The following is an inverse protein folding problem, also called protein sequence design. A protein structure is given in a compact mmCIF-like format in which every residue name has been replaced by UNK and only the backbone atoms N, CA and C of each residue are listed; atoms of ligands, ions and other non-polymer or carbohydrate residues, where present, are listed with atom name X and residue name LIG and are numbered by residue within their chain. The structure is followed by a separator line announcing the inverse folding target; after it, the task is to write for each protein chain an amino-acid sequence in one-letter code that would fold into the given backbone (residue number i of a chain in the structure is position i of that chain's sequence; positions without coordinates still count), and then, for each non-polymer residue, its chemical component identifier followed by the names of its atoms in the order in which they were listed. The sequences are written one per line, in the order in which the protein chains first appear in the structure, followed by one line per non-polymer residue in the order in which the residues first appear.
data_IF_062705674781
#
_entry.id   IF_062705674781
#
_cell.length_a   1.000
_cell.length_b   1.000
_cell.length_c   1.000
_cell.angle_alpha   90.00
_cell.angle_beta   90.00
_cell.angle_gamma   90.00
#
_symmetry.space_group_name_H-M   'P 1'
#
loop_
_entity.id
_entity.type
_entity.pdbx_description
1 polymer ?
#
# COMPACT_ATOMS: atom_id res chain seq x y z
N UNK A 1 -0.04 1.56 -11.74
CA UNK A 1 -1.42 1.21 -11.84
C UNK A 1 -2.15 1.22 -13.00
N UNK A 2 -3.11 -0.09 -13.04
CA UNK A 2 -3.76 -0.66 -14.60
C UNK A 2 -4.77 -0.35 -14.21
N UNK A 3 -5.35 0.43 -16.21
CA UNK A 3 -7.11 0.44 -16.38
C UNK A 3 -7.25 0.25 -18.04
N UNK A 4 -8.61 -0.39 -17.71
CA UNK A 4 -9.11 -0.60 -19.18
C UNK A 4 -9.57 -0.11 -19.88
N UNK A 5 -9.76 0.85 -21.04
CA UNK A 5 -10.61 1.57 -21.43
C UNK A 5 -12.06 0.88 -22.09
N UNK A 6 -12.16 -0.62 -22.11
CA UNK A 6 -13.12 -1.12 -22.76
C UNK A 6 -13.87 -1.86 -21.76
N UNK A 7 -13.29 -1.26 -20.70
CA UNK A 7 -13.60 -2.90 -19.01
C UNK A 7 -12.53 -3.77 -19.22
N UNK A 8 -12.62 -4.59 -18.17
CA UNK A 8 -11.50 -5.23 -17.81
C UNK A 8 -12.96 -6.75 -18.51
N UNK A 9 -11.71 -7.86 -19.21
CA UNK A 9 -12.19 -9.13 -19.13
C UNK A 9 -12.85 -9.67 -17.74
N UNK A 10 -13.61 -10.68 -17.96
CA UNK A 10 -14.92 -10.99 -16.76
C UNK A 10 -13.77 -11.37 -15.55
N UNK A 11 -11.89 -11.79 -15.77
CA UNK A 11 -11.35 -12.39 -14.95
C UNK A 11 -10.55 -11.47 -14.50
N UNK A 12 -10.08 -10.61 -14.49
CA UNK A 12 -8.68 -9.12 -14.14
C UNK A 12 -8.47 -8.54 -12.84
N UNK A 13 -7.64 -9.00 -12.81
CA UNK A 13 -7.38 -7.64 -11.12
C UNK A 13 -6.38 -7.05 -12.23
N UNK A 14 -6.13 -5.81 -11.32
CA UNK A 14 -5.25 -4.49 -11.91
C UNK A 14 -4.85 -4.65 -10.51
N UNK A 15 -3.17 -4.37 -11.29
CA UNK A 15 -1.94 -3.87 -9.99
C UNK A 15 -1.74 -3.16 -10.30
N UNK A 16 -0.61 -1.71 -9.13
CA UNK A 16 0.44 -1.20 -9.19
C UNK A 16 1.08 -2.06 -8.57
N UNK A 17 2.30 -1.51 -9.25
CA UNK A 17 3.71 -2.20 -8.72
C UNK A 17 5.33 -0.94 -8.34
N UNK A 18 5.25 -0.70 -7.22
CA UNK A 18 6.32 0.53 -6.76
C UNK A 18 7.51 -0.52 -6.03
N UNK A 19 8.37 0.16 -6.49
CA UNK A 19 9.74 -0.87 -5.87
C UNK A 19 10.29 0.63 -5.27
N UNK A 20 10.91 0.57 -4.03
CA UNK A 20 11.84 1.66 -3.33
C UNK A 20 12.93 1.14 -3.59
N UNK A 21 14.10 1.59 -4.36
CA UNK A 21 15.15 1.56 -3.71
C UNK A 21 16.20 2.52 -3.23
N UNK A 22 16.80 2.03 -1.72
CA UNK A 22 17.35 2.96 -1.04
C UNK A 22 18.71 3.59 -1.99
N UNK A 23 18.73 4.98 -1.89
CA UNK A 23 19.93 5.53 -2.88
C UNK A 23 19.61 7.26 -2.45
N UNK A 24 19.11 7.68 -1.82
CA UNK A 24 19.11 9.17 -1.64
C UNK A 24 19.58 9.54 -0.18
N UNK A 25 20.52 10.24 0.35
CA UNK A 25 20.45 11.28 1.17
C UNK A 25 19.05 11.65 1.51
N UNK A 26 18.72 11.67 2.95
CA UNK A 26 17.67 12.67 3.01
C UNK A 26 17.93 13.67 2.99
N UNK A 27 17.19 14.92 2.52
CA UNK A 27 16.67 16.35 3.06
C UNK A 27 17.38 16.57 4.21
N UNK A 28 17.95 17.48 4.76
CA UNK A 28 18.33 17.92 6.08
C UNK A 28 17.02 17.52 7.00
N UNK A 29 17.21 17.01 7.99
CA UNK A 29 16.54 16.87 9.18
C UNK A 29 15.77 18.22 9.42
N UNK A 30 16.15 19.12 9.56
CA UNK A 30 15.99 20.31 9.97
C UNK A 30 15.02 20.92 8.85
N UNK A 31 14.32 20.75 7.92
CA UNK A 31 13.19 21.28 7.15
C UNK A 31 11.38 20.10 7.76
N UNK A 32 12.08 20.05 8.50
CA UNK A 32 10.97 18.36 9.51
C UNK A 32 10.33 18.98 10.17
N UNK A 33 11.15 20.08 11.06
CA UNK A 33 10.46 20.68 12.37
C UNK A 33 9.46 21.41 12.87
N UNK A 34 8.86 21.79 11.69
CA UNK A 34 7.86 22.71 11.63
C UNK A 34 6.89 22.45 11.25
N UNK A 35 5.24 22.85 11.82
CA UNK A 35 3.82 22.16 12.14
C UNK A 35 3.21 22.06 10.93
N UNK A 36 2.39 21.17 10.97
CA UNK A 36 1.59 20.00 10.36
C UNK A 36 2.21 19.31 8.79
N UNK A 37 3.18 18.84 8.69
CA UNK A 37 3.37 18.25 7.30
C UNK A 37 2.20 18.25 6.53
N UNK A 38 2.31 18.83 5.05
CA UNK A 38 1.42 18.69 4.41
C UNK A 38 1.81 17.98 2.81
N UNK A 39 1.23 16.89 2.57
CA UNK A 39 1.29 16.09 1.15
C UNK A 39 0.12 15.57 0.54
N UNK A 40 -0.01 16.13 -1.10
CA UNK A 40 -1.23 15.65 -1.32
C UNK A 40 -2.54 16.61 -1.12
N UNK A 41 -2.39 17.94 -0.32
CA UNK A 41 -3.65 18.09 0.43
C UNK A 41 -3.94 17.63 2.19
N UNK A 42 -2.98 16.33 2.07
CA UNK A 42 -3.40 15.55 3.58
C UNK A 42 -2.11 15.69 4.76
N UNK A 43 -2.86 16.40 5.71
CA UNK A 43 -1.77 16.92 6.86
C UNK A 43 -1.40 15.65 7.92
N UNK A 44 -0.12 15.67 7.88
CA UNK A 44 0.61 14.69 9.23
C UNK A 44 1.16 14.92 10.38
N UNK A 45 0.35 14.16 11.50
CA UNK A 45 1.60 13.72 12.55
C UNK A 45 2.16 12.97 12.34
N UNK A 46 3.74 13.41 12.42
CA UNK A 46 5.09 12.25 12.65
C UNK A 46 5.86 12.63 13.69
N UNK A 47 5.96 11.19 14.41
CA UNK A 47 6.51 11.07 15.68
C UNK A 47 8.21 10.55 14.75
N UNK A 48 8.97 11.49 15.19
CA UNK A 48 10.33 11.73 14.72
C UNK A 48 11.31 11.38 15.58
N UNK A 49 10.73 11.12 17.03
CA UNK A 49 11.42 10.57 18.12
C UNK A 49 11.11 9.29 18.24
N UNK A 50 9.93 8.66 18.28
CA UNK A 50 10.53 6.80 18.60
C UNK A 50 9.19 6.84 17.15
N UNK A 51 9.41 7.01 16.28
CA UNK A 51 8.86 6.72 15.03
C UNK A 51 9.77 5.67 13.95
N UNK A 52 9.14 4.56 13.29
CA UNK A 52 10.05 3.98 12.25
C UNK A 52 11.03 4.94 11.39
N UNK A 53 13.19 4.68 11.70
CA UNK A 53 13.20 5.56 10.68
C UNK A 53 12.80 7.07 10.91
N UNK A 54 12.31 8.05 9.97
CA UNK A 54 12.11 9.54 10.09
C UNK A 54 10.60 9.56 10.15
N UNK A 55 10.03 8.80 10.71
CA UNK A 55 8.37 8.72 11.20
C UNK A 55 7.69 8.82 9.96
N UNK A 56 8.16 9.43 8.81
CA UNK A 56 7.37 9.01 7.24
C UNK A 56 8.39 8.59 6.33
N UNK A 57 7.40 7.99 5.17
CA UNK A 57 8.07 7.60 3.77
C UNK A 57 7.97 8.79 2.87
N UNK A 58 9.19 9.48 2.64
CA UNK A 58 8.81 10.60 1.71
C UNK A 58 9.14 10.24 0.39
N UNK A 59 9.91 9.14 -0.34
CA UNK A 59 9.59 8.44 -1.31
C UNK A 59 8.70 7.62 -1.98
N UNK A 60 7.41 7.30 -1.26
CA UNK A 60 6.49 7.00 -1.91
C UNK A 60 5.32 8.18 -1.82
N UNK A 61 5.60 9.39 -2.37
CA UNK A 61 4.70 10.86 -2.54
C UNK A 61 3.92 10.71 -3.68
N UNK A 62 4.58 10.54 -4.81
CA UNK A 62 3.60 10.25 -6.01
C UNK A 62 2.92 8.98 -6.22
N UNK A 63 3.36 7.77 -5.05
CA UNK A 63 2.76 6.76 -5.29
C UNK A 63 1.56 6.47 -4.96
N UNK A 64 1.30 7.76 -3.07
CA UNK A 64 -0.28 7.63 -2.62
C UNK A 64 -1.01 8.86 -3.51
N UNK A 65 -0.17 9.39 -4.26
CA UNK A 65 -1.04 10.80 -5.45
C UNK A 65 -1.57 9.48 -6.46
N UNK A 66 -0.80 8.53 -6.64
CA UNK A 66 -1.77 7.69 -7.66
C UNK A 66 -2.58 6.92 -7.44
N UNK A 67 -2.85 6.55 -5.99
CA UNK A 67 -3.35 5.69 -5.35
C UNK A 67 -4.77 6.56 -5.23
N UNK A 68 -4.40 7.87 -4.68
CA UNK A 68 -5.80 9.04 -4.22
C UNK A 68 -6.45 9.25 -5.48
N UNK A 69 -6.04 9.42 -6.71
CA UNK A 69 -6.49 9.25 -8.06
C UNK A 69 -7.45 8.09 -8.10
N UNK A 70 -6.75 6.96 -8.30
CA UNK A 70 -7.81 5.74 -8.17
C UNK A 70 -9.37 5.09 -6.93
N UNK A 71 -8.71 6.15 -6.18
CA UNK A 71 -9.64 5.74 -5.16
C UNK A 71 -10.84 5.63 -5.14
N UNK A 72 -11.03 7.29 -6.22
CA UNK A 72 -12.84 7.20 -6.13
C UNK A 72 -14.04 6.49 -6.38
N UNK A 73 -14.83 6.32 -5.04
CA UNK A 73 -16.08 6.00 -5.26
C UNK A 73 -15.44 3.83 -5.04
N UNK A 74 -14.53 3.60 -4.48
CA UNK A 74 -14.02 2.24 -4.14
C UNK A 74 -14.24 2.33 -2.43
N UNK A 75 -13.78 0.63 -2.36
CA UNK A 75 -13.68 0.29 -0.86
C UNK A 75 -12.31 -0.10 -0.78
N UNK A 76 -11.65 0.57 -0.04
CA UNK A 76 -10.21 0.76 -0.03
C UNK A 76 -9.48 -0.20 1.04
N UNK A 77 -8.54 -1.41 0.90
CA UNK A 77 -8.02 -1.90 1.99
C UNK A 77 -6.88 -1.35 1.87
N UNK A 78 -6.23 -0.81 3.15
CA UNK A 78 -4.70 -0.34 2.98
C UNK A 78 -3.82 -1.61 4.33
N UNK A 79 -3.28 -2.37 3.79
CA UNK A 79 -2.55 -3.12 4.62
C UNK A 79 -0.93 -2.55 4.56
N UNK A 80 -0.76 -2.57 5.76
CA UNK A 80 0.72 -2.42 6.81
C UNK A 80 0.54 -0.12 6.47
N UNK A 81 -0.70 -0.35 7.00
CA UNK A 81 -1.13 1.43 6.91
C UNK A 81 0.26 2.15 7.39
N UNK A 82 0.84 2.05 8.30
CA UNK A 82 1.73 2.28 9.00
C UNK A 82 1.10 4.01 9.87
N UNK A 83 1.74 5.00 9.76
CA UNK A 83 0.36 6.02 9.99
C UNK A 83 -0.31 6.89 9.34
N UNK A 84 -1.07 5.74 8.23
CA UNK A 84 -2.58 5.93 7.70
C UNK A 84 -1.68 6.78 5.91
N UNK A 85 -0.98 6.72 5.87
CA UNK A 85 -0.11 7.79 4.86
C UNK A 85 -1.24 7.36 3.33
N UNK A 86 -1.03 6.03 2.76
CA UNK A 86 -2.03 5.46 1.80
C UNK A 86 -3.67 5.30 1.81
N UNK A 87 -4.10 4.96 3.18
CA UNK A 87 -5.51 4.93 3.31
C UNK A 87 -5.91 6.67 3.61
N UNK A 88 -5.10 7.61 4.07
CA UNK A 88 -5.44 8.86 4.25
C UNK A 88 -5.98 9.56 2.63
N UNK A 89 -4.68 9.30 1.71
CA UNK A 89 -5.10 9.60 0.57
C UNK A 89 -5.76 9.30 -0.36
N UNK A 90 -6.10 8.06 -0.05
CA UNK A 90 -7.42 6.90 -0.65
C UNK A 90 -8.46 7.65 -0.31
N UNK A 91 -8.82 7.82 1.27
CA UNK A 91 -9.65 9.17 1.45
C UNK A 91 -9.81 9.91 0.83
N UNK A 92 -9.54 10.83 0.98
CA UNK A 92 -9.07 12.13 0.28
C UNK A 92 -9.60 12.24 -0.81
N UNK A 93 -9.25 11.08 -1.63
CA UNK A 93 -9.00 10.80 -2.95
C UNK A 93 -10.48 10.52 -3.51
N UNK A 94 -11.28 10.47 -2.56
CA UNK A 94 -13.02 10.38 -2.47
C UNK A 94 -13.19 8.94 -2.58
N UNK A 95 -12.64 8.13 -1.99
CA UNK A 95 -12.64 6.69 -1.86
C UNK A 95 -14.50 6.58 -0.86
N UNK A 96 -15.18 5.58 -1.13
CA UNK A 96 -16.42 5.26 -0.40
C UNK A 96 -16.08 5.04 0.86
N UNK A 97 -14.98 3.89 1.34
CA UNK A 97 -14.83 3.83 2.22
C UNK A 97 -13.27 3.06 2.59
N UNK A 98 -12.76 3.45 3.74
CA UNK A 98 -11.10 3.08 3.40
C UNK A 98 -11.22 2.09 5.07
N UNK A 99 -10.76 0.92 4.82
CA UNK A 99 -9.76 0.18 6.49
C UNK A 99 -8.78 0.60 6.10
N UNK A 100 -7.48 0.66 6.98
CA UNK A 100 -6.51 0.86 7.29
C UNK A 100 -5.94 0.23 8.36
N UNK A 101 -5.54 -1.17 7.78
CA UNK A 101 -4.70 -1.99 8.56
C UNK A 101 -3.28 -2.07 9.33
N UNK A 102 -2.81 -2.24 10.41
CA UNK A 102 -1.18 -2.93 10.67
C UNK A 102 -1.58 -3.61 12.06
N UNK A 103 0.16 -3.97 12.27
CA UNK A 103 -0.05 -5.02 13.35
C UNK A 103 0.40 -3.95 14.51
N UNK A 104 0.52 -2.69 14.75
CA UNK A 104 1.15 -1.87 15.43
C UNK A 104 -0.08 -1.37 15.82
N UNK A 105 -0.53 -1.16 17.61
CA UNK A 105 -1.34 -0.40 18.08
C UNK A 105 -0.80 0.92 18.01
N UNK A 106 0.52 1.24 18.02
CA UNK A 106 0.76 2.75 17.67
C UNK A 106 0.57 3.42 16.46
N UNK A 107 1.33 2.86 15.41
CA UNK A 107 0.82 3.13 14.18
C UNK A 107 -0.77 3.27 13.82
N UNK A 108 -1.78 2.70 14.14
CA UNK A 108 -2.77 2.53 14.21
C UNK A 108 -3.40 3.25 14.94
N UNK A 109 -3.18 3.55 16.33
CA UNK A 109 -3.56 5.02 16.96
C UNK A 109 -3.10 6.43 16.09
N UNK A 110 -1.69 6.39 15.58
CA UNK A 110 -0.89 7.14 14.69
C UNK A 110 -2.25 7.88 13.07
N UNK A 111 -2.39 6.63 12.77
CA UNK A 111 -3.50 7.05 11.33
C UNK A 111 -4.67 7.34 12.07
N UNK A 112 -5.49 7.43 13.02
CA UNK A 112 -6.81 7.56 13.50
C UNK A 112 -6.71 9.33 14.21
N UNK A 113 -5.38 9.41 14.67
CA UNK A 113 -5.32 10.94 14.93
C UNK A 113 -4.72 11.88 13.24
N UNK A 114 -4.66 11.18 12.96
CA UNK A 114 -4.27 11.66 11.40
C UNK A 114 -5.87 11.72 10.36
N UNK A 115 -6.13 11.25 10.70
CA UNK A 115 -7.79 10.97 9.87
C UNK A 115 -8.53 11.95 10.58
N UNK A 116 -8.65 12.50 12.38
CA UNK A 116 -9.88 13.31 12.45
C UNK A 116 -8.82 14.56 12.56
N UNK A 117 -7.73 14.63 12.33
CA UNK A 117 -7.01 15.78 11.85
C UNK A 117 -7.64 16.43 10.47
N UNK A 118 -7.71 15.26 9.57
CA UNK A 118 -8.23 15.53 8.30
C UNK A 118 -9.70 15.68 7.77
N UNK A 119 -9.94 15.77 9.03
CA UNK A 119 -11.97 15.36 8.40
C UNK A 119 -12.39 14.36 8.13
N UNK A 120 -11.22 13.48 8.20
CA UNK A 120 -11.72 12.15 7.53
C UNK A 120 -12.89 11.17 8.30
N UNK A 121 -14.22 10.80 7.79
CA UNK A 121 -14.88 10.28 8.96
C UNK A 121 -15.02 8.75 7.89
N UNK A 122 -14.74 8.40 6.63
CA UNK A 122 -15.18 7.70 6.18
C UNK A 122 -14.11 6.44 5.72
N UNK A 123 -13.23 6.40 6.99
CA UNK A 123 -12.43 5.40 7.42
C UNK A 123 -12.53 4.14 8.68
N UNK A 124 -12.24 3.09 8.47
CA UNK A 124 -12.08 2.14 9.88
C UNK A 124 -10.89 1.62 10.22
N UNK A 125 -10.77 1.54 11.00
CA UNK A 125 -8.99 1.14 11.73
C UNK A 125 -8.97 -0.47 12.51
N UNK A 126 -8.01 -1.00 11.90
CA UNK A 126 -7.68 -2.48 12.17
C UNK A 126 -6.29 -2.44 12.78
N UNK A 127 -6.24 -3.00 13.90
CA UNK A 127 -4.79 -3.37 14.69
C UNK A 127 -4.74 -5.09 14.37
N UNK A 128 -4.29 -5.24 13.36
CA UNK A 128 -3.93 -7.28 12.89
C UNK A 128 -2.95 -7.26 11.84
N UNK A 129 -2.34 -8.17 11.88
CA UNK A 129 -1.46 -9.33 11.07
C UNK A 129 -1.82 -9.16 10.21
N UNK A 130 -1.51 -8.44 8.92
CA UNK A 130 -1.89 -8.89 7.34
C UNK A 130 -2.08 -9.89 6.67
N UNK A 131 -0.62 -11.33 7.48
CA UNK A 131 -1.34 -12.80 7.00
C UNK A 131 -1.85 -13.29 7.75
N UNK A 132 -2.99 -12.70 8.98
CA UNK A 132 -4.05 -13.10 9.00
C UNK A 132 -4.88 -12.42 8.88
N UNK A 133 -5.23 -11.48 8.65
CA UNK A 133 -6.34 -10.48 8.01
C UNK A 133 -6.44 -10.76 6.67
N UNK A 134 -6.05 -11.22 5.95
CA UNK A 134 -6.07 -11.55 4.06
C UNK A 134 -7.55 -13.14 4.53
N UNK A 135 -6.37 -13.60 4.84
CA UNK A 135 -7.27 -14.87 5.27
C UNK A 135 -9.00 -14.99 5.74
N UNK A 136 -8.86 -14.30 6.84
CA UNK A 136 -10.24 -14.04 7.67
C UNK A 136 -11.02 -13.39 6.76
N UNK A 137 -10.36 -12.26 6.04
CA UNK A 137 -11.69 -11.61 5.00
C UNK A 137 -11.67 -11.94 4.10
N UNK A 138 -10.72 -13.28 3.35
CA UNK A 138 -11.85 -13.75 2.40
C UNK A 138 -12.50 -15.04 3.04
N UNK A 139 -12.27 -15.44 3.93
CA UNK A 139 -13.69 -16.70 4.60
C UNK A 139 -14.91 -15.78 4.73
N UNK A 140 -14.69 -14.10 5.36
CA UNK A 140 -15.96 -13.48 5.98
C UNK A 140 -16.48 -12.62 4.72
N UNK A 141 -16.15 -12.72 3.07
CA UNK A 141 -16.54 -12.07 2.01
C UNK A 141 -16.59 -10.81 2.03
N UNK A 142 -15.59 -10.20 2.61
CA UNK A 142 -15.83 -8.31 2.43
C UNK A 142 -15.32 -8.03 1.16
N UNK A 143 -15.95 -6.73 1.07
CA UNK A 143 -16.39 -6.13 -0.46
C UNK A 143 -15.39 -5.52 -0.47
N UNK A 144 -13.63 -5.32 -0.43
CA UNK A 144 -12.84 -4.86 -0.96
C UNK A 144 -12.61 -5.14 -2.41
N UNK A 145 -12.70 -3.74 -3.13
CA UNK A 145 -12.40 -3.64 -4.77
C UNK A 145 -11.02 -2.78 -5.05
N UNK A 146 -10.48 -2.24 -3.98
CA UNK A 146 -9.06 -2.00 -4.26
C UNK A 146 -8.29 -2.04 -3.24
N UNK A 147 -7.39 -2.90 -2.99
CA UNK A 147 -6.12 -3.45 -2.12
C UNK A 147 -4.47 -2.91 -1.97
N UNK A 148 -4.17 -2.14 -1.19
CA UNK A 148 -3.12 -1.61 -1.04
C UNK A 148 -2.00 -2.63 -0.24
N UNK A 149 -0.83 -2.64 -0.80
CA UNK A 149 0.30 -3.61 0.00
C UNK A 149 1.25 -2.62 -0.07
N UNK A 150 1.38 -2.42 1.24
CA UNK A 150 3.19 -1.88 1.29
C UNK A 150 4.22 -2.12 1.84
N UNK A 151 4.26 -3.57 2.54
CA UNK A 151 4.93 -4.29 3.52
C UNK A 151 6.41 -3.61 3.78
N UNK A 152 6.86 -3.99 4.94
CA UNK A 152 8.17 -3.72 5.24
C UNK A 152 9.04 -4.82 4.60
N UNK A 153 10.73 -4.33 4.41
CA UNK A 153 11.57 -5.10 3.64
C UNK A 153 11.21 -6.61 4.55
N UNK A 154 11.03 -7.64 3.63
CA UNK A 154 10.61 -8.93 3.63
C UNK A 154 12.41 -9.76 3.53
N UNK A 155 13.39 -8.82 3.08
CA UNK A 155 15.11 -8.88 3.16
C UNK A 155 15.69 -8.39 3.09
N UNK A 156 16.56 -8.18 4.20
CA UNK A 156 17.66 -7.12 4.39
C UNK A 156 19.15 -7.92 3.56
N UNK A 157 19.16 -9.39 3.15
CA UNK A 157 20.33 -9.83 2.84
C UNK A 157 20.12 -10.73 1.66
N UNK A 158 20.80 -10.77 0.27
CA UNK A 158 20.89 -11.43 -1.00
C UNK A 158 20.27 -12.84 -0.55
N UNK A 159 21.00 -13.97 0.50
CA UNK A 159 20.54 -14.92 1.03
C UNK A 159 19.01 -15.41 1.54
N UNK A 160 18.12 -14.49 1.78
CA UNK A 160 16.60 -14.28 2.25
C UNK A 160 15.67 -14.29 1.32
N UNK A 161 16.34 -13.46 -0.68
CA UNK A 161 15.47 -13.14 -1.25
C UNK A 161 14.52 -14.11 -1.31
N UNK A 162 14.53 -15.64 -1.81
CA UNK A 162 13.55 -16.28 -1.74
C UNK A 162 12.26 -16.68 -1.06
N UNK A 163 13.25 -16.30 0.32
CA UNK A 163 12.12 -16.35 1.46
C UNK A 163 10.85 -15.38 1.26
N UNK A 164 11.76 -14.10 1.08
CA UNK A 164 11.15 -12.82 1.24
C UNK A 164 10.31 -12.65 -0.32
N UNK A 165 10.36 -13.38 -1.48
CA UNK A 165 9.55 -14.10 -2.56
C UNK A 165 8.09 -14.44 -2.22
N UNK A 166 8.60 -15.46 -1.21
CA UNK A 166 7.31 -16.35 -0.51
C UNK A 166 6.60 -15.53 0.29
N UNK A 167 7.31 -14.70 1.20
CA UNK A 167 6.43 -13.79 1.74
C UNK A 167 5.10 -12.59 0.98
N UNK A 168 5.85 -12.22 -0.18
CA UNK A 168 5.71 -11.29 -1.26
C UNK A 168 4.39 -11.83 -1.88
N UNK A 169 4.66 -13.45 -2.33
CA UNK A 169 3.87 -14.42 -3.28
C UNK A 169 2.50 -14.43 -1.98
N UNK A 170 2.77 -14.92 -0.97
CA UNK A 170 1.47 -15.13 -0.46
C UNK A 170 0.76 -14.17 0.25
N UNK A 171 0.90 -12.37 0.46
CA UNK A 171 0.25 -11.63 0.50
C UNK A 171 -0.47 -10.89 -1.06
N UNK A 172 0.53 -10.97 -2.11
CA UNK A 172 -0.16 -10.88 -2.81
C UNK A 172 -1.35 -11.57 -3.80
N UNK A 173 -1.28 -12.98 -3.57
CA UNK A 173 -1.90 -14.14 -3.76
C UNK A 173 -3.41 -14.28 -2.52
N UNK A 174 -3.05 -13.71 -1.60
CA UNK A 174 -4.31 -13.40 -0.81
C UNK A 174 -5.45 -11.95 -1.52
N UNK A 175 -4.62 -11.07 -1.74
CA UNK A 175 -5.36 -9.81 -2.09
C UNK A 175 -5.86 -10.16 -3.25
N UNK A 176 -5.33 -10.66 -4.38
CA UNK A 176 -5.92 -11.01 -5.43
C UNK A 176 -7.12 -11.63 -5.55
N UNK A 177 -7.15 -13.06 -4.20
CA UNK A 177 -8.04 -14.16 -4.19
C UNK A 177 -9.49 -13.00 -3.60
N UNK A 178 -9.16 -11.96 -2.73
CA UNK A 178 -10.18 -11.02 -2.40
C UNK A 178 -11.10 -10.21 -3.07
N UNK A 179 -10.07 -9.43 -3.97
CA UNK A 179 -10.59 -8.99 -4.83
C UNK A 179 -11.61 -9.60 -6.25
N UNK A 180 -12.68 -8.60 -6.04
CA UNK A 180 -13.60 -8.81 -7.29
C UNK A 180 -12.86 -8.45 -8.76
N UNK A 181 -13.66 -9.32 -9.73
CA UNK A 181 -13.11 -9.03 -11.27
C UNK A 181 -12.93 -7.06 -11.50
N UNK A 182 -12.59 -6.68 -11.95
CA UNK A 182 -11.80 -5.28 -12.24
C UNK A 182 -11.44 -4.64 -10.92
N UNK A 183 -11.35 -4.99 -9.78
CA UNK A 183 -10.44 -4.78 -8.56
C UNK A 183 -9.06 -4.37 -8.69
N UNK A 184 -8.58 -3.27 -8.27
CA UNK A 184 -7.09 -2.49 -8.16
C UNK A 184 -6.55 -3.01 -7.01
N UNK A 185 -5.43 -3.16 -7.57
CA UNK A 185 -4.39 -3.34 -6.30
C UNK A 185 -3.28 -2.96 -6.50
N UNK A 186 -2.85 -2.04 -5.56
CA UNK A 186 -1.91 -1.45 -5.65
C UNK A 186 -0.62 -2.28 -4.44
N UNK A 187 0.75 -2.69 -5.28
CA UNK A 187 1.48 -3.35 -4.35
C UNK A 187 2.71 -2.79 -4.66
N UNK A 188 3.41 -2.95 -3.29
CA UNK A 188 4.79 -2.54 -3.61
C UNK A 188 6.39 -3.10 -2.54
N UNK A 189 7.49 -3.00 -3.23
CA UNK A 189 8.63 -4.07 -2.02
C UNK A 189 9.77 -2.52 -1.81
N UNK A 190 9.78 -2.87 -0.91
CA UNK A 190 11.14 -2.19 -0.57
C UNK A 190 12.15 -2.37 -0.46
N UNK A 191 12.28 -3.71 -0.63
CA UNK A 191 13.56 -4.67 -0.57
C UNK A 191 14.56 -4.09 -1.77
N UNK A 192 15.76 -3.91 -1.45
CA UNK A 192 16.39 -3.84 -2.43
C UNK A 192 17.11 -5.14 -3.07
N UNK A 193 17.06 -6.10 -2.72
CA UNK A 193 17.29 -7.70 -2.95
C UNK A 193 16.01 -7.71 -4.33
N UNK A 194 15.20 -7.43 -4.09
CA UNK A 194 13.84 -7.91 -4.84
C UNK A 194 13.86 -6.94 -6.14
N UNK A 195 14.55 -7.16 -6.76
CA UNK A 195 14.25 -6.48 -8.25
C UNK A 195 12.89 -6.46 -8.89
N UNK A 196 12.72 -5.15 -9.33
CA UNK A 196 11.40 -5.19 -10.26
C UNK A 196 10.72 -6.17 -11.23
N UNK A 197 12.29 -7.16 -11.62
CA UNK A 197 11.87 -8.06 -12.91
C UNK A 197 11.24 -9.14 -12.39
N UNK A 198 12.06 -9.78 -10.74
CA UNK A 198 11.53 -10.41 -9.88
C UNK A 198 10.39 -10.38 -9.12
N UNK A 199 9.97 -9.53 -8.91
CA UNK A 199 8.67 -9.07 -8.26
C UNK A 199 7.41 -9.03 -9.29
N UNK A 200 7.68 -8.27 -10.32
CA UNK A 200 6.38 -8.85 -11.45
C UNK A 200 6.49 -10.52 -11.67
N UNK A 201 7.69 -11.15 -11.75
CA UNK A 201 7.72 -12.69 -11.81
C UNK A 201 6.69 -13.29 -10.81
N UNK A 202 7.01 -12.66 -9.72
CA UNK A 202 6.48 -13.33 -8.56
C UNK A 202 4.83 -13.08 -8.74
N UNK A 203 4.58 -11.57 -8.81
CA UNK A 203 2.98 -11.22 -9.63
C UNK A 203 2.30 -12.56 -10.22
N UNK A 204 2.83 -12.69 -11.66
CA UNK A 204 2.55 -13.21 -12.39
C UNK A 204 2.57 -14.60 -11.53
N UNK A 205 3.49 -15.00 -11.13
CA UNK A 205 2.91 -16.64 -10.06
C UNK A 205 1.91 -16.46 -9.76
N UNK A 206 1.61 -15.02 -8.60
CA UNK A 206 0.18 -15.43 -7.93
C UNK A 206 -0.81 -15.29 -8.35
N UNK A 207 -0.74 -14.68 -9.14
CA UNK A 207 -1.83 -14.70 -10.10
C UNK A 207 -2.22 -15.94 -10.87
N UNK A 208 -1.53 -16.52 -11.43
CA UNK A 208 -1.95 -17.95 -11.83
C UNK A 208 -2.08 -18.91 -11.05
N UNK A 209 -2.24 -18.67 -9.33
CA UNK A 209 -2.50 -19.42 -8.43
C UNK A 209 -3.42 -19.18 -7.85
N UNK A 210 -3.76 -17.90 -8.25
CA UNK A 210 -5.15 -17.14 -7.61
C UNK A 210 -6.18 -17.00 -8.83
N UNK A 211 -6.03 -18.04 -9.81
CA UNK A 211 -6.85 -17.63 -11.23
C UNK A 211 -7.07 -16.31 -11.35
N UNK A 212 -6.23 -15.50 -11.68
CA UNK A 212 -6.66 -14.46 -11.68
C UNK A 212 -5.76 -13.21 -12.98
N UNK A 213 -6.07 -12.99 -13.95
CA UNK A 213 -5.18 -11.99 -15.46
C UNK A 213 -4.89 -11.01 -14.12
N UNK A 214 -3.89 -10.06 -14.88
CA UNK A 214 -3.35 -9.14 -14.38
C UNK A 214 -3.12 -8.05 -15.35
N UNK A 215 -3.75 -6.48 -15.66
CA UNK A 215 -3.02 -5.51 -16.64
C UNK A 215 -2.56 -4.94 -15.60
N UNK A 216 -1.44 -4.64 -15.98
CA UNK A 216 -0.54 -3.62 -15.36
C UNK A 216 -0.75 -2.53 -16.22
N UNK A 217 -0.86 -1.21 -15.48
CA UNK A 217 -1.47 0.42 -15.41
C UNK A 217 -0.03 1.18 -15.30
N UNK A 218 0.56 0.56 -14.17
CA UNK A 218 1.47 1.51 -14.04
C UNK A 218 2.89 1.11 -13.07
N UNK A 219 3.95 1.33 -13.41
CA UNK A 219 5.30 1.05 -12.39
C UNK A 219 5.58 2.43 -12.26
N UNK A 220 5.82 2.68 -11.10
CA UNK A 220 6.95 3.68 -10.53
C UNK A 220 7.86 3.45 -9.66
N UNK A 221 9.15 3.98 -9.21
CA UNK A 221 10.06 3.80 -8.58
C UNK A 221 10.11 4.91 -7.38
N UNK A 222 10.69 4.81 -6.39
CA UNK A 222 10.64 5.91 -5.28
C UNK A 222 10.49 7.47 -6.25
N UNK A 223 10.13 8.19 -4.84
CA UNK A 223 10.09 9.69 -5.50
C UNK A 223 11.54 9.93 -5.89
N UNK A 224 11.83 11.36 -6.39
CA UNK A 224 13.29 11.72 -6.97
C UNK A 224 13.44 12.29 -5.45
N UNK A 225 12.76 12.93 -4.96
CA UNK A 225 13.25 14.30 -4.02
C UNK A 225 12.92 13.42 -2.71
#
# INVERSE_FOLDING_TARGET
VFANPDGPPEDMVQIGVASRLRTAKCPSILDIFNPPKCENGVFYHVDFENGQKTGFFLDQKYNRRAVARLAAGHTVLDCFTHTGSFALNAAKGGAARVTAADISADAIAMAQRNATRNGLDNMDFLCEDTFALLPRLEKEGHPYDFIILDPPAFTKARRTVDNAMRGYKEINYRAMKLLPRGGYLATASCSHFATEELFIKMLHAAAKDAHRQLRQIEVKQQAPD
#
